data_IF_253591412928
#
_entry.id   IF_253591412928
#
_cell.length_a   1.000
_cell.length_b   1.000
_cell.length_c   1.000
_cell.angle_alpha   90.00
_cell.angle_beta   90.00
_cell.angle_gamma   90.00
#
_symmetry.space_group_name_H-M   'P 1'
#
loop_
_entity.id
_entity.type
_entity.pdbx_description
1 polymer ?
#
# COMPACT_ATOMS: atom_id res chain seq x y z
N UNK A 1 -28.38 -37.29 7.07
CA UNK A 1 -27.07 -38.17 6.10
C UNK A 1 -25.90 -37.57 5.84
N UNK A 2 -25.07 -37.61 6.30
CA UNK A 2 -24.14 -36.55 6.16
C UNK A 2 -23.09 -37.40 5.08
N UNK A 3 -22.62 -36.17 3.78
CA UNK A 3 -21.75 -36.56 2.73
C UNK A 3 -20.52 -35.44 2.74
N UNK A 4 -20.14 -35.24 4.05
CA UNK A 4 -18.91 -34.33 4.52
C UNK A 4 -17.90 -35.39 3.02
N UNK A 5 -17.41 -34.43 1.83
CA UNK A 5 -16.17 -34.72 1.05
C UNK A 5 -15.06 -34.42 1.66
N UNK A 6 -14.24 -34.76 2.28
CA UNK A 6 -13.11 -34.66 2.39
C UNK A 6 -11.94 -34.86 1.75
N UNK A 7 -12.00 -33.65 0.67
CA UNK A 7 -11.18 -33.83 -0.37
C UNK A 7 -9.70 -33.50 0.78
N UNK A 8 -8.74 -34.27 0.31
CA UNK A 8 -7.61 -33.62 0.93
C UNK A 8 -6.60 -33.65 -0.57
N UNK A 9 -6.54 -32.56 -0.54
CA UNK A 9 -5.65 -31.11 -1.15
C UNK A 9 -4.77 -32.05 -1.08
N UNK A 10 -3.75 -32.12 -2.06
CA UNK A 10 -2.62 -32.88 -1.87
C UNK A 10 -1.42 -31.46 -2.22
N UNK A 11 -0.93 -31.72 -0.93
CA UNK A 11 -0.02 -29.93 -0.59
C UNK A 11 0.91 -30.32 -1.57
N UNK A 12 0.95 -29.77 -2.70
CA UNK A 12 2.09 -29.21 -3.32
C UNK A 12 2.71 -27.84 -2.46
N UNK A 13 4.01 -28.66 -2.23
CA UNK A 13 4.87 -27.67 -1.30
C UNK A 13 4.96 -26.28 -2.79
N UNK A 14 4.15 -25.01 -2.30
CA UNK A 14 4.26 -23.48 -2.47
C UNK A 14 5.30 -23.37 -2.27
N UNK A 15 6.29 -22.71 -3.84
CA UNK A 15 7.44 -22.19 -2.98
C UNK A 15 7.28 -20.69 -3.18
N UNK A 16 7.76 -20.18 -2.13
CA UNK A 16 8.04 -18.44 -2.12
C UNK A 16 7.65 -18.05 -3.28
N UNK A 17 7.25 -17.10 -3.82
CA UNK A 17 7.39 -15.77 -5.05
C UNK A 17 7.00 -14.52 -4.48
N UNK A 18 8.04 -13.36 -4.55
CA UNK A 18 7.49 -12.25 -4.45
C UNK A 18 7.77 -11.09 -5.57
N UNK A 19 6.70 -10.29 -5.77
CA UNK A 19 6.57 -9.21 -6.49
C UNK A 19 7.66 -8.18 -6.23
N UNK A 20 9.09 -8.66 -6.49
CA UNK A 20 10.05 -7.36 -6.68
C UNK A 20 10.13 -6.59 -7.04
N UNK A 21 9.84 -6.20 -8.50
CA UNK A 21 9.97 -5.19 -9.28
C UNK A 21 8.60 -5.01 -10.31
N UNK A 22 7.90 -4.22 -10.83
CA UNK A 22 7.25 -3.56 -11.84
C UNK A 22 7.94 -2.73 -12.91
N UNK A 23 8.24 -3.25 -14.09
CA UNK A 23 8.38 -2.64 -15.34
C UNK A 23 7.26 -1.17 -15.92
N UNK A 24 7.82 -0.06 -15.83
CA UNK A 24 7.30 0.94 -16.29
C UNK A 24 7.25 1.66 -17.82
N UNK A 25 6.80 1.49 -18.89
CA UNK A 25 7.20 2.25 -20.36
C UNK A 25 7.09 3.30 -20.22
N UNK A 26 8.64 4.27 -20.46
CA UNK A 26 8.43 5.78 -20.80
C UNK A 26 9.28 6.23 -21.88
N UNK A 27 8.81 7.04 -22.45
CA UNK A 27 9.62 7.58 -23.81
C UNK A 27 11.11 8.10 -23.58
N UNK A 28 11.18 8.75 -22.37
CA UNK A 28 12.47 9.52 -21.94
C UNK A 28 13.18 9.25 -20.42
N UNK A 29 13.91 8.62 -20.35
CA UNK A 29 14.53 7.61 -19.12
C UNK A 29 14.81 8.94 -18.10
N UNK A 30 15.83 9.61 -18.50
CA UNK A 30 16.33 10.96 -17.65
C UNK A 30 15.22 11.71 -16.88
N UNK A 31 14.09 12.29 -18.07
CA UNK A 31 12.67 12.69 -17.55
C UNK A 31 12.02 12.01 -16.22
N UNK A 32 11.74 10.50 -16.67
CA UNK A 32 11.20 9.68 -16.01
C UNK A 32 12.05 9.67 -14.33
N UNK A 33 13.69 9.80 -14.69
CA UNK A 33 14.54 9.58 -13.45
C UNK A 33 14.22 10.47 -12.31
N UNK A 34 13.94 12.29 -13.43
CA UNK A 34 13.87 13.16 -12.73
C UNK A 34 12.40 13.36 -11.73
N UNK A 35 11.77 13.17 -12.36
CA UNK A 35 10.17 12.81 -11.97
C UNK A 35 10.11 11.68 -10.46
N UNK A 36 10.42 10.53 -10.81
CA UNK A 36 10.29 9.38 -9.78
C UNK A 36 11.31 9.71 -8.48
N UNK A 37 12.60 10.35 -8.39
CA UNK A 37 13.48 10.88 -7.94
C UNK A 37 12.60 12.23 -6.80
N UNK A 38 12.02 13.07 -7.75
CA UNK A 38 11.43 14.47 -7.13
C UNK A 38 9.78 13.94 -6.30
N UNK A 39 9.68 13.03 -6.38
CA UNK A 39 8.73 12.02 -4.98
C UNK A 39 9.10 11.39 -4.11
N UNK A 40 10.27 11.77 -3.62
CA UNK A 40 11.52 11.03 -2.79
C UNK A 40 11.24 9.95 -2.41
N UNK A 41 11.32 9.43 -3.87
CA UNK A 41 11.71 7.76 -3.97
C UNK A 41 13.05 7.03 -4.19
N UNK A 42 13.33 6.36 -3.54
CA UNK A 42 15.17 5.87 -3.26
C UNK A 42 15.50 5.10 -4.96
N UNK A 43 16.57 5.97 -5.18
CA UNK A 43 17.26 5.32 -6.37
C UNK A 43 18.35 4.38 -6.23
N UNK A 44 17.73 2.96 -6.62
CA UNK A 44 18.52 1.83 -6.23
C UNK A 44 19.60 1.73 -7.40
N UNK A 45 19.31 1.90 -8.30
CA UNK A 45 20.02 1.36 -9.57
C UNK A 45 19.80 2.75 -11.28
N UNK A 46 21.15 3.12 -11.07
CA UNK A 46 21.10 3.63 -13.03
C UNK A 46 22.24 3.02 -13.49
N UNK A 47 22.23 1.86 -14.25
CA UNK A 47 23.07 1.18 -14.91
C UNK A 47 23.11 0.87 -16.42
N UNK A 48 23.77 1.82 -17.26
CA UNK A 48 24.05 1.62 -19.05
C UNK A 48 24.78 0.64 -19.00
N UNK A 49 24.24 -0.15 -19.54
CA UNK A 49 25.20 -1.51 -20.80
C UNK A 49 25.59 -0.98 -22.63
N UNK A 50 26.66 -0.49 -22.25
CA UNK A 50 26.76 -0.02 -23.64
C UNK A 50 25.78 1.06 -24.41
N UNK A 51 25.04 1.16 -25.14
CA UNK A 51 24.92 2.13 -25.90
C UNK A 51 23.04 1.70 -26.08
N UNK A 52 22.73 0.21 -26.08
CA UNK A 52 21.66 -0.16 -26.48
C UNK A 52 20.43 -0.48 -25.18
N UNK A 53 21.24 -0.70 -24.24
CA UNK A 53 20.54 -0.66 -22.86
C UNK A 53 20.79 0.43 -21.46
N UNK A 54 20.01 0.63 -20.06
CA UNK A 54 19.76 1.43 -19.23
C UNK A 54 19.33 1.35 -18.45
N UNK A 55 19.31 0.57 -17.40
CA UNK A 55 17.88 0.28 -16.45
C UNK A 55 18.03 1.22 -15.15
N UNK A 56 16.90 1.60 -14.90
CA UNK A 56 16.79 2.33 -14.12
C UNK A 56 15.53 2.01 -12.76
N UNK A 57 16.41 2.69 -11.23
CA UNK A 57 15.56 1.50 -10.65
C UNK A 57 15.16 2.55 -8.90
N UNK A 58 13.95 2.88 -9.14
CA UNK A 58 13.31 3.37 -7.68
C UNK A 58 12.43 2.47 -6.76
N UNK A 59 12.96 2.79 -5.51
CA UNK A 59 11.77 2.30 -4.62
C UNK A 59 11.06 3.05 -4.10
N UNK A 60 9.74 3.35 -4.21
CA UNK A 60 8.38 3.88 -3.32
C UNK A 60 8.87 4.03 -1.62
N UNK A 61 8.89 5.23 -0.86
CA UNK A 61 8.95 4.78 0.47
C UNK A 61 8.19 4.17 1.25
N UNK A 62 9.03 2.75 2.01
CA UNK A 62 8.10 1.86 2.36
C UNK A 62 7.68 0.91 1.39
N UNK A 63 7.49 0.76 0.63
CA UNK A 63 7.46 -0.42 -0.03
C UNK A 63 8.54 -1.34 0.00
N UNK A 64 8.19 -3.03 -0.29
CA UNK A 64 9.45 -3.88 -0.33
C UNK A 64 9.54 -4.37 -2.10
N UNK A 65 8.53 -3.41 -2.70
CA UNK A 65 9.06 -3.66 -4.60
C UNK A 65 9.34 -2.00 -5.09
N UNK A 66 10.25 -2.59 -6.03
CA UNK A 66 10.75 -1.47 -7.21
C UNK A 66 9.62 -1.60 -8.20
N UNK A 67 9.99 -0.03 -8.93
CA UNK A 67 9.79 0.14 -10.47
C UNK A 67 11.14 0.13 -11.20
N UNK A 68 11.02 -0.23 -12.20
CA UNK A 68 12.35 -0.18 -13.63
C UNK A 68 11.70 0.13 -14.86
N UNK A 69 12.43 1.71 -15.07
CA UNK A 69 12.49 2.07 -16.36
C UNK A 69 13.46 2.07 -17.35
N UNK A 70 14.03 2.39 -18.70
CA UNK A 70 14.87 2.04 -19.31
C UNK A 70 14.84 2.11 -20.61
N UNK A 71 16.18 1.96 -21.31
CA UNK A 71 16.44 1.53 -23.12
C UNK A 71 16.46 0.29 -23.22
N UNK A 72 15.46 -0.53 -23.82
CA UNK A 72 15.73 -2.21 -24.04
C UNK A 72 15.03 -2.93 -23.06
N UNK A 73 14.36 -2.48 -22.67
CA UNK A 73 14.17 -3.16 -21.15
C UNK A 73 12.01 -3.90 -21.37
N UNK A 74 11.41 -2.77 -22.04
CA UNK A 74 10.19 -3.54 -22.79
C UNK A 74 9.94 -2.77 -24.10
N UNK A 75 8.71 -3.61 -24.34
CA UNK A 75 8.09 -3.08 -26.06
C UNK A 75 6.79 -2.26 -25.68
N UNK A 76 6.32 -2.14 -24.32
CA UNK A 76 5.18 -1.65 -23.81
C UNK A 76 4.92 -0.14 -24.71
N UNK A 77 4.14 0.20 -24.74
CA UNK A 77 3.94 1.78 -25.23
C UNK A 77 4.47 2.78 -24.44
N UNK A 78 5.33 3.15 -24.00
CA UNK A 78 4.99 4.65 -23.31
C UNK A 78 4.03 5.20 -23.00
N UNK A 79 3.62 5.48 -21.15
CA UNK A 79 2.30 5.69 -20.49
C UNK A 79 1.43 4.66 -20.30
N UNK A 80 1.19 3.26 -21.03
CA UNK A 80 0.36 2.81 -21.38
C UNK A 80 0.75 1.46 -19.63
N UNK A 81 1.18 2.12 -19.07
CA UNK A 81 0.86 1.17 -17.94
C UNK A 81 -0.04 1.98 -16.86
N UNK A 82 -1.23 1.11 -16.15
CA UNK A 82 -2.50 1.43 -15.67
C UNK A 82 -2.72 0.96 -14.83
N UNK A 83 -3.18 1.12 -13.48
CA UNK A 83 -3.79 0.39 -12.28
C UNK A 83 -2.91 -0.01 -11.32
N UNK A 84 -1.84 0.80 -11.64
CA UNK A 84 -0.23 0.38 -10.31
C UNK A 84 -0.92 1.39 -8.83
N UNK A 85 -1.16 0.29 -7.87
CA UNK A 85 -1.75 0.53 -7.10
C UNK A 85 -0.76 1.16 -5.27
N UNK A 86 -0.54 2.27 -4.92
CA UNK A 86 -0.16 2.67 -3.93
C UNK A 86 -0.92 2.84 -2.64
N UNK A 87 -0.32 2.10 -1.80
CA UNK A 87 -1.49 1.91 -0.20
C UNK A 87 -0.65 2.60 0.55
N UNK A 88 -1.47 3.47 1.29
CA UNK A 88 -0.74 4.26 1.99
C UNK A 88 -2.06 4.48 3.36
N UNK A 89 -1.79 4.69 4.73
CA UNK A 89 -2.44 4.47 5.83
C UNK A 89 -3.16 5.64 6.29
N UNK A 90 -2.68 7.16 5.98
CA UNK A 90 -2.82 8.50 5.70
C UNK A 90 -3.15 8.98 3.88
N UNK A 91 -4.38 8.70 3.27
CA UNK A 91 -4.40 9.32 2.00
C UNK A 91 -4.08 11.30 1.95
N UNK A 92 -4.75 11.67 2.70
CA UNK A 92 -4.54 13.11 2.57
C UNK A 92 -3.16 13.62 3.04
N UNK A 93 -2.29 13.02 3.93
CA UNK A 93 -0.96 13.46 4.45
C UNK A 93 0.10 13.08 3.01
N UNK A 94 -0.51 11.65 2.37
CA UNK A 94 0.06 10.93 0.93
C UNK A 94 -0.47 12.11 0.14
N UNK A 95 -1.40 12.33 -0.18
CA UNK A 95 -1.61 13.21 -1.68
C UNK A 95 -1.43 14.42 -1.41
N UNK A 96 -1.08 14.98 -0.46
CA UNK A 96 -0.22 16.77 0.09
C UNK A 96 1.44 16.64 -0.04
N UNK A 97 1.57 15.49 0.58
CA UNK A 97 3.05 15.57 0.25
C UNK A 97 3.73 14.88 -0.66
N UNK A 98 2.62 14.36 -1.77
CA UNK A 98 3.13 14.14 -3.51
C UNK A 98 2.99 15.45 -4.17
N UNK A 99 1.68 16.02 -3.89
CA UNK A 99 1.36 17.56 -4.76
C UNK A 99 2.66 18.53 -4.61
N UNK A 100 3.22 18.78 -2.97
CA UNK A 100 4.41 19.65 -2.55
C UNK A 100 5.77 19.35 -3.04
N UNK A 101 5.58 17.69 -3.82
CA UNK A 101 6.85 17.16 -4.11
C UNK A 101 6.67 17.72 -6.03
N UNK A 102 5.47 17.63 -6.38
CA UNK A 102 5.41 18.32 -7.88
C UNK A 102 4.39 17.37 -8.42
N UNK A 103 4.32 16.73 -7.99
CA UNK A 103 3.04 15.39 -8.49
C UNK A 103 1.81 16.20 -8.87
N UNK A 104 0.80 15.82 -9.95
CA UNK A 104 -0.37 16.32 -10.55
C UNK A 104 -1.32 15.32 -9.78
N UNK A 105 -1.60 15.04 -8.60
CA UNK A 105 -3.11 14.39 -8.27
C UNK A 105 -3.97 15.05 -7.44
N UNK A 106 -5.04 14.19 -8.46
CA UNK A 106 -6.54 14.03 -8.24
C UNK A 106 -7.06 14.35 -6.35
N UNK A 107 -7.99 15.46 -6.81
CA UNK A 107 -8.97 15.49 -5.74
C UNK A 107 -8.99 13.91 -4.72
N UNK A 108 -9.52 13.56 -3.99
CA UNK A 108 -9.92 12.58 -3.93
C UNK A 108 -11.33 12.67 -3.78
N UNK A 109 -11.28 10.73 -4.32
CA UNK A 109 -12.65 10.20 -4.32
C UNK A 109 -13.04 9.27 -3.55
N UNK A 110 -14.29 8.44 -3.28
CA UNK A 110 -14.29 7.18 -2.67
C UNK A 110 -15.13 6.22 -3.55
N UNK A 111 -15.58 5.28 -3.18
CA UNK A 111 -16.43 3.86 -3.75
C UNK A 111 -17.41 3.20 -3.02
N UNK A 112 -18.74 3.46 -3.25
CA UNK A 112 -19.33 3.08 -2.52
C UNK A 112 -19.58 1.73 -1.93
N UNK A 113 -18.69 0.94 -3.40
CA UNK A 113 -18.17 -0.79 -2.77
C UNK A 113 -17.72 -1.15 -4.54
N UNK A 114 -17.58 -2.54 -4.19
CA UNK A 114 -16.72 -2.71 -5.27
C UNK A 114 -17.66 -2.90 -7.10
N UNK A 115 -17.92 -2.03 -8.11
CA UNK A 115 -17.62 -1.19 -8.85
C UNK A 115 -18.48 -0.44 -8.91
N UNK A 116 -18.77 0.58 -8.12
CA UNK A 116 -19.57 1.32 -7.76
C UNK A 116 -18.25 2.73 -8.63
N UNK A 117 -19.48 3.76 -9.18
CA UNK A 117 -18.81 4.64 -9.24
C UNK A 117 -17.92 5.83 -8.86
N UNK A 118 -17.13 6.62 -8.93
CA UNK A 118 -16.52 7.34 -7.92
C UNK A 118 -17.32 8.53 -7.29
N UNK A 119 -17.30 8.71 -6.08
CA UNK A 119 -17.90 9.76 -5.22
C UNK A 119 -16.92 11.13 -5.34
N UNK A 120 -17.39 11.98 -4.87
CA UNK A 120 -16.34 13.30 -4.74
C UNK A 120 -15.93 13.00 -3.43
N UNK A 121 -14.42 13.25 -2.92
CA UNK A 121 -14.11 13.25 -1.05
C UNK A 121 -13.83 11.61 -0.87
N UNK A 122 -12.85 11.92 -0.14
CA UNK A 122 -12.59 10.69 0.83
C UNK A 122 -13.61 10.10 1.23
N UNK A 123 -13.78 8.64 1.59
CA UNK A 123 -14.89 8.23 2.14
C UNK A 123 -15.21 8.63 3.44
N UNK A 124 -16.56 8.93 3.56
CA UNK A 124 -17.41 9.72 4.83
C UNK A 124 -17.08 8.69 5.97
N UNK A 125 -17.24 7.28 6.09
CA UNK A 125 -17.23 6.59 6.96
C UNK A 125 -16.04 6.25 7.46
N UNK A 126 -14.55 6.57 6.37
CA UNK A 126 -13.65 6.26 6.98
C UNK A 126 -13.00 4.80 6.67
N UNK A 127 -14.00 4.05 5.81
CA UNK A 127 -13.90 2.70 5.69
C UNK A 127 -12.40 2.18 5.16
N UNK A 128 -11.22 1.26 5.36
CA UNK A 128 -10.42 0.75 4.79
C UNK A 128 -10.75 -0.14 3.33
N UNK A 129 -10.14 0.50 2.20
CA UNK A 129 -10.15 0.69 1.00
C UNK A 129 -10.74 1.51 0.24
N UNK A 130 -11.78 1.92 0.57
CA UNK A 130 -12.64 2.78 0.43
C UNK A 130 -12.11 4.44 -0.10
N UNK A 131 -11.15 4.80 0.39
CA UNK A 131 -11.01 6.14 -0.55
C UNK A 131 -9.57 5.96 -1.40
N UNK A 132 -9.22 6.60 -2.39
CA UNK A 132 -8.50 6.92 -3.70
C UNK A 132 -7.78 8.24 -3.77
N UNK A 133 -7.17 8.08 -4.60
CA UNK A 133 -6.63 9.62 -5.54
C UNK A 133 -5.42 9.25 -6.45
N UNK A 134 -5.30 9.42 -7.62
CA UNK A 134 -4.46 8.99 -8.77
C UNK A 134 -3.71 10.80 -8.93
N UNK A 135 -2.61 9.65 -9.48
CA UNK A 135 -2.02 10.83 -10.62
C UNK A 135 -0.91 9.74 -11.67
N UNK A 136 -0.50 10.46 -12.64
CA UNK A 136 0.40 9.88 -13.59
C UNK A 136 1.72 11.00 -13.64
N UNK A 137 2.98 9.92 -14.15
CA UNK A 137 4.29 10.15 -14.27
C UNK A 137 3.93 11.21 -15.42
N UNK A 138 5.25 11.57 -16.01
CA UNK A 138 5.05 12.67 -17.56
C UNK A 138 5.04 11.69 -18.69
N UNK A 139 5.03 10.33 -18.62
CA UNK A 139 4.60 9.32 -19.97
C UNK A 139 3.02 9.34 -20.08
N UNK A 140 2.16 9.26 -19.04
CA UNK A 140 1.02 9.14 -18.26
C UNK A 140 0.80 7.68 -18.12
N UNK A 141 1.88 7.44 -17.26
CA UNK A 141 1.58 5.91 -16.49
C UNK A 141 0.53 6.01 -14.82
N UNK A 142 -0.16 5.76 -15.28
CA UNK A 142 -1.05 5.96 -13.84
C UNK A 142 -1.04 5.09 -12.46
N UNK A 143 -0.68 5.44 -11.59
CA UNK A 143 -0.45 5.41 -10.16
C UNK A 143 -2.13 5.88 -9.53
N UNK A 144 -2.53 5.39 -8.71
CA UNK A 144 -3.55 5.13 -7.55
C UNK A 144 -3.40 4.56 -6.08
N UNK A 145 -3.49 6.10 -5.29
CA UNK A 145 -3.42 6.09 -4.33
C UNK A 145 -4.69 5.34 -3.57
N UNK A 146 -4.46 3.80 -2.98
CA UNK A 146 -5.39 3.55 -2.10
C UNK A 146 -5.42 3.46 -0.43
N UNK A 147 -5.79 4.28 0.33
CA UNK A 147 -6.29 4.34 1.92
C UNK A 147 -6.49 2.94 2.32
N UNK A 148 -5.71 2.11 2.94
CA UNK A 148 -6.02 0.73 3.83
C UNK A 148 -5.26 1.34 5.53
N UNK A 149 -6.34 1.51 6.05
CA UNK A 149 -6.31 1.41 7.92
C UNK A 149 -6.12 -0.26 8.09
N UNK A 150 -7.45 -0.95 7.64
CA UNK A 150 -7.29 -2.21 8.06
C UNK A 150 -6.86 -3.34 6.97
N UNK A 151 -6.16 -4.30 7.02
CA UNK A 151 -6.47 -5.51 5.51
C UNK A 151 -7.61 -6.49 5.32
N UNK A 152 -7.99 -6.85 4.39
CA UNK A 152 -8.91 -7.50 4.69
C UNK A 152 -8.23 -9.23 5.08
N UNK A 153 -9.01 -10.29 5.73
CA UNK A 153 -8.72 -11.01 6.21
C UNK A 153 -7.50 -12.48 5.27
N UNK A 154 -6.91 -12.50 6.18
CA UNK A 154 -5.48 -13.43 5.21
C UNK A 154 -4.73 -13.23 4.17
N UNK A 155 -5.03 -11.97 3.82
CA UNK A 155 -3.82 -10.83 2.69
C UNK A 155 -2.41 -10.80 3.45
N UNK A 156 -2.28 -10.69 4.71
CA UNK A 156 -0.91 -10.96 5.37
C UNK A 156 -0.75 -12.19 5.88
N UNK A 157 0.44 -12.93 5.90
CA UNK A 157 0.24 -14.44 6.32
C UNK A 157 1.08 -14.14 8.39
N UNK A 158 -0.03 -13.81 9.20
CA UNK A 158 0.35 -13.46 10.55
C UNK A 158 1.68 -12.10 10.94
N UNK A 159 2.60 -11.35 10.45
CA UNK A 159 3.53 -10.87 10.50
C UNK A 159 2.69 -9.28 10.06
N UNK A 160 2.99 -8.59 11.84
CA UNK A 160 2.91 -6.97 12.18
C UNK A 160 3.74 -6.37 10.97
N UNK A 161 3.73 -6.06 9.95
CA UNK A 161 4.98 -5.52 9.30
C UNK A 161 4.36 -3.74 9.18
N UNK A 162 5.27 -2.81 9.69
CA UNK A 162 5.24 -1.31 9.44
C UNK A 162 6.67 -0.75 8.83
N UNK A 163 6.01 0.55 7.75
CA UNK A 163 6.75 0.60 6.81
C UNK A 163 7.64 1.86 7.00
N UNK A 164 7.32 2.18 8.19
CA UNK A 164 7.77 3.53 8.91
C UNK A 164 7.16 3.78 10.43
N UNK A 165 8.14 4.11 10.60
CA UNK A 165 8.07 4.79 12.57
C UNK A 165 6.56 5.98 12.54
N UNK A 166 6.03 6.36 11.33
CA UNK A 166 5.15 6.96 11.69
C UNK A 166 3.70 6.10 11.24
N UNK A 167 4.00 5.72 10.24
CA UNK A 167 3.12 4.37 10.56
C UNK A 167 2.47 3.72 12.05
N UNK A 168 3.76 3.10 12.52
CA UNK A 168 3.90 2.56 13.64
C UNK A 168 3.44 3.57 14.85
N UNK A 169 3.57 5.18 15.07
CA UNK A 169 3.16 5.66 15.93
C UNK A 169 1.29 5.91 15.63
N UNK A 170 0.82 6.02 14.23
CA UNK A 170 -0.44 6.39 14.09
C UNK A 170 -1.62 4.69 14.44
N UNK A 171 -0.77 3.52 14.26
CA UNK A 171 -1.30 1.93 14.62
C UNK A 171 -0.94 2.25 16.45
N UNK A 172 -0.12 2.88 16.60
CA UNK A 172 -0.23 3.14 18.44
C UNK A 172 -1.20 3.94 18.91
N UNK A 173 -1.19 5.09 18.20
CA UNK A 173 -2.81 5.87 18.87
C UNK A 173 -4.09 5.09 18.46
N UNK A 174 -4.37 4.32 17.34
CA UNK A 174 -5.87 4.09 17.39
C UNK A 174 -5.71 2.93 18.50
N UNK A 175 -4.42 1.99 18.68
CA UNK A 175 -4.47 0.54 19.71
C UNK A 175 -4.74 1.98 20.96
N UNK A 176 -4.30 3.24 21.27
CA UNK A 176 -4.53 3.36 22.34
C UNK A 176 -5.83 4.26 23.23
N UNK A 177 -6.59 4.21 21.74
CA UNK A 177 -8.21 5.08 21.57
C UNK A 177 -8.57 3.72 21.75
N UNK A 178 -8.49 2.65 21.13
CA UNK A 178 -9.31 1.18 21.16
C UNK A 178 -9.24 0.81 22.86
N UNK A 179 -7.69 0.65 23.14
CA UNK A 179 -7.68 0.23 24.86
C UNK A 179 -7.99 0.76 25.36
N UNK A 180 -8.51 2.35 25.71
CA UNK A 180 -9.62 3.33 26.53
C UNK A 180 -10.87 2.85 26.40
N UNK A 181 -11.58 2.61 25.51
CA UNK A 181 -12.46 2.17 25.53
C UNK A 181 -12.63 0.76 26.34
N UNK A 182 -11.86 0.03 25.77
CA UNK A 182 -11.43 -1.82 26.60
C UNK A 182 -11.64 -1.11 28.11
N UNK A 183 -11.01 -0.69 28.74
CA UNK A 183 -10.54 -0.35 30.01
C UNK A 183 -12.09 0.33 30.79
N UNK A 184 -12.93 1.22 29.88
CA UNK A 184 -13.86 1.38 30.06
C UNK A 184 -14.52 0.53 30.57
N UNK A 185 -14.54 -0.28 29.31
CA UNK A 185 -15.76 -1.35 29.82
C UNK A 185 -15.31 -2.63 30.62
N UNK A 186 -14.38 -2.51 31.34
CA UNK A 186 -13.38 -3.62 32.72
C UNK A 186 -13.20 -2.49 33.59
N UNK A 187 -14.39 -2.20 34.17
CA UNK A 187 -14.99 -0.63 34.84
C UNK A 187 -13.76 0.29 35.23
N UNK A 188 -13.16 0.36 34.39
CA UNK A 188 -12.05 1.83 34.37
C UNK A 188 -10.89 1.63 35.33
N UNK A 189 -10.63 0.03 35.06
CA UNK A 189 -9.03 -0.57 36.00
C UNK A 189 -8.28 -0.21 34.77
N UNK A 190 -6.99 0.10 35.20
CA UNK A 190 -5.86 0.27 34.67
C UNK A 190 -5.48 -1.34 33.90
N UNK A 191 -5.03 -1.61 32.72
CA UNK A 191 -4.59 -2.96 32.31
C UNK A 191 -3.48 -2.81 32.45
N UNK A 192 -3.25 -3.75 33.45
CA UNK A 192 -1.46 -4.06 33.45
C UNK A 192 -0.62 -5.20 32.40
N UNK A 193 -1.82 -5.78 31.83
CA UNK A 193 -1.73 -6.53 30.05
C UNK A 193 -1.81 -5.39 28.98
N UNK A 194 -1.84 -4.37 29.29
CA UNK A 194 -1.95 -3.69 27.75
C UNK A 194 -0.27 -4.10 26.74
N UNK A 195 0.47 -4.16 27.22
CA UNK A 195 1.17 -4.33 26.21
C UNK A 195 1.02 -5.95 25.02
N UNK A 196 0.03 -6.47 26.06
CA UNK A 196 -0.05 -7.75 25.14
C UNK A 196 -1.52 -7.58 24.38
N UNK A 197 -2.38 -6.80 24.95
CA UNK A 197 -3.57 -6.39 23.95
C UNK A 197 -3.17 -5.06 22.90
N UNK A 198 -2.08 -4.55 23.25
CA UNK A 198 -1.86 -3.67 22.13
C UNK A 198 -1.26 -4.46 20.83
N UNK A 199 -0.39 -5.23 21.28
CA UNK A 199 0.24 -6.34 20.26
C UNK A 199 -0.86 -7.43 19.54
N UNK A 200 -2.30 -7.92 20.49
CA UNK A 200 -2.82 -8.21 19.51
C UNK A 200 -4.21 -7.39 18.96
N UNK A 201 -4.38 -6.65 19.33
CA UNK A 201 -5.07 -4.84 18.45
C UNK A 201 -4.38 -4.75 17.20
N UNK A 202 -3.34 -4.91 17.30
CA UNK A 202 -2.27 -4.34 15.98
C UNK A 202 -2.21 -4.93 15.05
N UNK A 203 -1.80 -6.32 15.77
CA UNK A 203 -1.78 -7.41 14.78
C UNK A 203 -3.24 -7.88 14.00
N UNK A 204 -4.05 -8.08 14.96
CA UNK A 204 -5.69 -8.01 14.47
C UNK A 204 -5.95 -7.28 13.19
N UNK A 205 -5.80 -5.55 13.69
CA UNK A 205 -6.22 -4.71 12.86
C UNK A 205 -5.40 -4.77 11.26
N UNK A 206 -4.12 -5.60 11.18
CA UNK A 206 -3.03 -5.37 10.49
C UNK A 206 -3.56 -6.60 9.08
N UNK A 207 -4.05 -7.83 10.39
CA UNK A 207 -4.47 -9.11 9.40
C UNK A 207 -5.79 -9.19 9.04
N UNK A 208 -6.42 -7.90 9.57
CA UNK A 208 -8.23 -7.79 9.40
C UNK A 208 -8.74 -9.30 10.36
N UNK A 209 -8.43 -9.63 11.56
CA UNK A 209 -9.15 -10.59 12.31
C UNK A 209 -9.63 -9.42 13.10
N UNK A 210 -10.90 -9.92 13.98
CA UNK A 210 -11.65 -9.53 14.92
C UNK A 210 -10.93 -8.63 16.14
N UNK A 211 -10.99 -7.37 16.04
CA UNK A 211 -9.90 -6.63 17.10
C UNK A 211 -10.47 -7.01 18.26
N UNK A 212 -9.54 -7.15 19.72
CA UNK A 212 -9.88 -7.83 20.84
C UNK A 212 -11.02 -6.57 21.29
N UNK A 213 -11.82 -6.77 22.04
CA UNK A 213 -12.80 -5.75 22.69
C UNK A 213 -12.27 -5.70 24.22
#
# INVERSE_FOLDING_TARGET
MNIVTNSRENGARTVDMRLEVVVIPVSDVDRAKTFYRSLGWRLDADFPVGDTFRVVQFTPPGSPSSIHFGTGITSAVPGSAQGLYLVVSDIEAARADLIGRGADVSELFHRAGPGQPAVSGRDPEGRSYGSYATFSDPDGNGWILQEITARLPGRVEADATFTSPAELATALRRAAAAHGEHEKRSGGLHDVNWPDWYAEYMVAEQTGKRLPV
#
